data_IF_681531693273
#
_entry.id   IF_681531693273
#
_cell.length_a   1.000
_cell.length_b   1.000
_cell.length_c   1.000
_cell.angle_alpha   90.00
_cell.angle_beta   90.00
_cell.angle_gamma   90.00
#
_symmetry.space_group_name_H-M   'P 1'
#
loop_
_entity.id
_entity.type
_entity.pdbx_description
1 polymer ?
#
# COMPACT_ATOMS: atom_id res chain seq x y z
N UNK A 1 3.87 37.22 13.38
CA UNK A 1 2.77 37.81 12.78
C UNK A 1 2.35 36.67 11.24
N UNK A 2 1.32 36.18 11.98
CA UNK A 2 0.34 35.63 11.18
C UNK A 2 0.52 34.48 9.54
N UNK A 3 0.63 33.23 9.87
CA UNK A 3 0.65 32.32 9.07
C UNK A 3 -0.78 31.56 9.39
N UNK A 4 -2.17 32.31 8.78
CA UNK A 4 -3.49 31.78 8.96
C UNK A 4 -3.83 32.24 7.43
N UNK A 5 -3.49 30.87 6.62
CA UNK A 5 -3.90 31.27 4.66
C UNK A 5 -3.86 29.40 4.32
N UNK A 6 -4.77 28.77 4.66
CA UNK A 6 -5.34 27.51 3.89
C UNK A 6 -4.25 26.67 3.67
N UNK A 7 -3.92 25.62 3.71
CA UNK A 7 -2.57 24.63 3.65
C UNK A 7 -3.44 24.17 1.96
N UNK A 8 -3.08 24.44 0.96
CA UNK A 8 -3.64 23.54 0.06
C UNK A 8 -3.02 22.30 0.55
N UNK A 9 -3.39 21.27 0.50
CA UNK A 9 -2.55 19.96 1.21
C UNK A 9 -3.00 19.16 -0.28
N UNK A 10 -1.72 19.09 -1.00
CA UNK A 10 -1.93 18.45 -2.50
C UNK A 10 -1.34 17.05 -2.40
N UNK A 11 -1.92 16.04 -2.77
CA UNK A 11 -2.06 14.90 -2.23
C UNK A 11 -1.75 13.65 -3.84
N UNK A 12 -0.74 13.19 -3.71
CA UNK A 12 -0.66 11.97 -5.12
C UNK A 12 -1.56 10.80 -5.05
N UNK A 13 -1.96 10.19 -6.19
CA UNK A 13 -2.24 9.44 -6.56
C UNK A 13 -1.00 8.34 -7.31
N UNK A 14 -0.62 7.60 -6.25
CA UNK A 14 0.60 6.59 -6.54
C UNK A 14 0.09 5.69 -7.38
N UNK A 15 0.76 5.44 -8.25
CA UNK A 15 0.61 4.22 -9.43
C UNK A 15 -0.98 4.50 -10.16
N UNK A 16 -1.33 5.76 -10.42
CA UNK A 16 -2.33 6.48 -11.40
C UNK A 16 -3.88 6.18 -10.49
N UNK A 17 -4.74 6.64 -11.33
CA UNK A 17 -5.90 6.62 -10.78
C UNK A 17 -6.70 4.71 -10.81
N UNK A 18 -7.36 4.65 -9.45
CA UNK A 18 -7.43 3.32 -9.09
C UNK A 18 -6.32 2.44 -8.65
N UNK A 19 -4.65 2.81 -9.17
CA UNK A 19 -3.96 2.19 -8.38
C UNK A 19 -3.57 2.40 -6.76
N UNK A 20 -2.96 0.97 -6.14
CA UNK A 20 -3.64 0.23 -4.93
C UNK A 20 -2.93 1.67 -4.07
N UNK A 21 -1.76 2.83 -4.55
CA UNK A 21 -1.64 3.28 -3.09
C UNK A 21 -2.87 4.96 -3.68
N UNK A 22 -3.09 5.21 -4.39
CA UNK A 22 -4.40 6.45 -4.82
C UNK A 22 -5.91 5.38 -3.63
N UNK A 23 -5.84 4.08 -4.28
CA UNK A 23 -7.00 3.80 -3.32
C UNK A 23 -6.37 4.03 -1.56
N UNK A 24 -5.28 3.58 -1.24
CA UNK A 24 -4.41 3.97 -0.03
C UNK A 24 -4.94 4.56 1.00
N UNK A 25 -4.62 5.98 0.04
CA UNK A 25 -5.49 7.46 0.33
C UNK A 25 -6.47 7.55 0.70
N UNK A 26 -7.39 7.33 -0.42
CA UNK A 26 -8.62 7.95 -0.47
C UNK A 26 -9.03 6.75 0.54
N UNK A 27 -8.92 5.74 0.72
CA UNK A 27 -9.75 4.63 1.65
C UNK A 27 -9.32 4.95 2.98
N UNK A 28 -8.17 5.69 3.33
CA UNK A 28 -7.57 6.17 4.50
C UNK A 28 -8.41 7.53 4.94
N UNK A 29 -8.83 8.24 3.94
CA UNK A 29 -9.39 9.24 3.73
C UNK A 29 -10.95 9.31 4.43
N UNK A 30 -11.11 8.47 3.76
CA UNK A 30 -12.60 8.18 4.25
C UNK A 30 -13.21 7.40 5.19
N UNK A 31 -12.45 6.85 5.99
CA UNK A 31 -12.08 6.44 7.57
C UNK A 31 -11.85 6.94 8.18
N UNK A 32 -11.41 8.17 8.15
CA UNK A 32 -10.96 9.26 8.64
C UNK A 32 -12.28 10.06 8.48
N UNK A 33 -13.17 9.91 7.72
CA UNK A 33 -14.52 10.78 7.78
C UNK A 33 -14.28 12.07 7.14
N UNK A 34 -12.71 11.94 6.04
CA UNK A 34 -12.65 13.34 5.76
C UNK A 34 -13.05 12.93 4.16
N UNK A 35 -13.70 14.31 3.67
CA UNK A 35 -14.06 14.13 1.98
C UNK A 35 -12.91 13.79 1.24
N UNK A 36 -13.24 13.16 0.43
CA UNK A 36 -12.04 12.24 -0.22
C UNK A 36 -11.98 13.19 -1.75
N UNK A 37 -13.51 13.89 -2.04
CA UNK A 37 -13.80 14.60 -3.02
C UNK A 37 -12.91 15.73 -2.69
N UNK A 38 -12.70 16.63 -1.78
CA UNK A 38 -12.38 17.86 -1.42
C UNK A 38 -10.30 17.95 -1.13
N UNK A 39 -9.98 16.80 -1.65
CA UNK A 39 -8.67 16.53 -2.06
C UNK A 39 -8.28 16.60 -2.58
N UNK A 40 -7.05 17.89 -3.75
CA UNK A 40 -6.50 17.73 -4.58
C UNK A 40 -5.71 16.86 -5.00
N UNK A 41 -5.95 16.14 -5.99
CA UNK A 41 -5.44 14.71 -6.37
C UNK A 41 -4.44 15.25 -7.67
N UNK A 42 -2.80 15.01 -7.38
CA UNK A 42 -1.67 14.85 -8.16
C UNK A 42 -1.85 14.09 -8.85
N UNK A 43 -1.53 13.47 -10.01
CA UNK A 43 -1.09 12.20 -10.93
C UNK A 43 0.09 11.72 -11.01
N UNK A 44 0.63 10.77 -10.63
CA UNK A 44 1.45 10.37 -10.74
C UNK A 44 2.03 8.79 -11.92
N UNK A 45 2.71 8.87 -12.67
CA UNK A 45 3.18 7.77 -13.46
C UNK A 45 4.10 6.50 -12.57
N UNK A 46 3.81 6.68 -11.33
CA UNK A 46 4.41 5.45 -10.00
C UNK A 46 4.90 6.27 -9.16
N UNK A 47 5.72 5.50 -8.30
CA UNK A 47 6.43 5.46 -6.74
C UNK A 47 7.54 6.55 -7.30
N UNK A 48 8.68 6.07 -8.09
CA UNK A 48 9.70 6.88 -8.14
C UNK A 48 9.57 8.77 -8.57
N UNK A 49 8.43 8.55 -9.73
CA UNK A 49 8.26 10.28 -9.95
C UNK A 49 7.56 10.78 -8.38
N UNK A 50 6.29 10.51 -8.26
CA UNK A 50 5.72 11.33 -7.06
C UNK A 50 7.08 11.51 -5.79
N UNK A 51 8.09 10.69 -5.62
CA UNK A 51 8.92 10.44 -4.41
C UNK A 51 10.15 11.29 -4.90
N UNK A 52 10.31 11.58 -6.38
CA UNK A 52 11.12 12.94 -6.80
C UNK A 52 10.49 14.37 -6.58
N UNK A 53 8.60 14.24 -6.87
CA UNK A 53 7.93 15.72 -6.50
C UNK A 53 7.84 16.04 -5.03
N UNK A 54 7.94 15.18 -4.23
CA UNK A 54 8.16 14.91 -2.61
C UNK A 54 9.62 15.86 -2.40
N UNK A 55 10.46 15.54 -2.85
CA UNK A 55 11.69 15.32 -2.12
C UNK A 55 12.19 17.17 -3.44
N UNK A 56 11.42 17.10 -3.80
CA UNK A 56 11.61 18.85 -4.51
C UNK A 56 10.77 19.99 -4.27
N UNK A 57 9.67 19.30 -3.00
CA UNK A 57 8.82 19.99 -3.02
C UNK A 57 7.41 20.24 -3.11
N UNK A 58 7.15 19.73 -4.34
CA UNK A 58 6.15 20.09 -5.37
C UNK A 58 4.32 19.26 -4.54
N UNK A 59 4.80 18.69 -3.43
CA UNK A 59 3.56 17.99 -3.08
C UNK A 59 3.70 17.75 -1.07
N UNK A 60 3.21 18.14 -0.39
CA UNK A 60 3.55 17.65 1.22
C UNK A 60 3.67 16.48 1.22
N UNK A 61 2.49 14.90 0.45
CA UNK A 61 2.55 13.76 1.28
C UNK A 61 2.38 12.98 0.28
N UNK A 62 2.44 11.78 0.33
CA UNK A 62 2.22 10.83 -0.60
C UNK A 62 1.96 9.18 -0.43
N UNK A 63 1.38 8.47 -0.39
CA UNK A 63 1.09 7.01 0.11
C UNK A 63 1.94 6.30 -0.80
N UNK A 64 2.79 5.81 -0.68
CA UNK A 64 3.97 4.38 -1.24
C UNK A 64 4.10 3.15 -0.15
N UNK A 65 5.27 2.61 -0.54
CA UNK A 65 6.03 0.99 0.20
C UNK A 65 7.00 2.31 0.94
N UNK A 66 7.31 1.33 2.07
CA UNK A 66 8.55 1.87 2.91
C UNK A 66 9.94 1.49 1.91
N UNK A 67 10.17 -0.12 1.50
CA UNK A 67 10.79 -0.15 0.34
C UNK A 67 11.18 0.96 -0.57
N UNK A 68 10.10 1.61 -1.13
CA UNK A 68 10.57 2.19 -2.30
C UNK A 68 10.65 3.45 -1.84
N UNK A 69 10.68 4.07 -0.80
CA UNK A 69 10.74 5.44 -0.19
C UNK A 69 12.55 5.37 0.88
N UNK A 70 12.93 4.45 1.05
CA UNK A 70 14.00 4.01 1.32
C UNK A 70 14.92 4.94 1.45
N UNK A 71 15.31 5.06 0.01
CA UNK A 71 16.58 5.93 -0.28
C UNK A 71 16.71 7.05 -0.20
N UNK A 72 15.39 8.13 0.10
CA UNK A 72 14.64 9.16 0.15
C UNK A 72 14.78 9.53 1.88
N UNK A 73 14.25 8.28 2.86
CA UNK A 73 14.35 8.05 3.93
C UNK A 73 15.13 8.22 4.80
N UNK A 74 16.61 7.57 4.15
CA UNK A 74 17.35 7.09 4.60
C UNK A 74 18.73 8.36 4.37
N UNK A 75 18.32 9.26 3.03
CA UNK A 75 18.74 10.59 2.38
C UNK A 75 18.16 11.98 3.89
N UNK A 76 17.13 11.45 4.18
CA UNK A 76 16.51 12.61 5.30
C UNK A 76 15.31 13.43 4.67
N UNK A 77 15.23 12.95 3.21
CA UNK A 77 14.55 14.10 2.47
C UNK A 77 13.16 13.77 2.51
N UNK A 78 12.92 12.37 3.08
CA UNK A 78 11.73 12.05 3.14
C UNK A 78 11.29 11.39 4.76
N UNK A 79 10.10 12.11 5.51
CA UNK A 79 9.58 11.62 6.72
C UNK A 79 8.52 10.72 6.55
N UNK A 80 8.98 8.95 6.80
CA UNK A 80 7.42 8.25 7.14
C UNK A 80 6.84 8.92 8.39
N UNK A 81 4.86 8.55 7.86
CA UNK A 81 4.49 9.47 9.06
C UNK A 81 3.76 8.24 9.81
N UNK A 82 3.43 7.20 9.47
CA UNK A 82 2.70 6.52 9.57
C UNK A 82 2.39 5.03 8.60
N UNK A 83 2.52 3.59 9.08
CA UNK A 83 2.49 2.90 8.72
C UNK A 83 1.54 1.81 8.28
N UNK A 84 0.09 1.36 7.16
CA UNK A 84 -0.97 1.51 6.69
C UNK A 84 -1.03 -0.24 6.88
N UNK A 85 -0.56 -0.93 8.48
CA UNK A 85 -0.80 -2.28 8.78
C UNK A 85 -0.73 -2.40 10.10
N UNK A 86 -1.14 -3.85 10.50
CA UNK A 86 -1.19 -4.43 11.33
C UNK A 86 -0.62 -4.28 12.91
N UNK A 87 0.95 -3.71 12.85
CA UNK A 87 2.11 -3.66 13.10
C UNK A 87 3.23 -3.21 12.72
N UNK A 88 3.84 -2.67 13.46
CA UNK A 88 5.41 -1.58 12.86
C UNK A 88 6.18 -2.76 11.66
N UNK A 89 6.49 -1.75 10.77
CA UNK A 89 7.51 -2.62 10.11
C UNK A 89 8.41 -2.78 10.57
N UNK A 90 9.24 -4.21 10.69
CA UNK A 90 11.08 -3.96 11.36
C UNK A 90 11.82 -3.45 11.04
N UNK A 91 12.15 -2.75 9.79
CA UNK A 91 13.07 -1.60 9.29
C UNK A 91 12.98 -0.31 9.78
N UNK A 92 11.59 -0.23 9.95
CA UNK A 92 11.30 1.41 10.68
C UNK A 92 10.66 1.02 12.01
N UNK A 93 10.99 0.59 13.10
CA UNK A 93 10.27 0.14 14.29
C UNK A 93 9.09 1.48 15.25
N UNK A 94 10.27 2.67 14.78
CA UNK A 94 10.07 3.99 14.95
C UNK A 94 8.70 4.58 14.49
N UNK A 95 8.07 4.01 13.26
CA UNK A 95 7.07 4.48 12.48
C UNK A 95 6.03 3.94 13.14
N UNK A 96 5.36 4.77 13.83
CA UNK A 96 3.85 4.50 14.20
C UNK A 96 2.85 3.78 13.21
N UNK A 97 2.16 2.82 13.37
CA UNK A 97 1.04 2.01 12.87
C UNK A 97 -0.11 3.30 12.68
N UNK A 98 -0.97 3.31 11.45
CA UNK A 98 -1.75 4.31 11.20
C UNK A 98 -2.72 4.31 12.16
N UNK A 99 -3.26 2.82 12.56
CA UNK A 99 -4.21 2.78 13.85
C UNK A 99 -3.57 3.18 15.01
N UNK A 100 -2.43 3.05 15.53
CA UNK A 100 -1.56 3.76 17.16
C UNK A 100 -1.77 5.63 16.34
N UNK A 101 -1.60 5.74 15.26
CA UNK A 101 -1.37 7.55 14.83
C UNK A 101 -2.57 7.96 14.99
N UNK A 102 -4.01 7.26 14.64
CA UNK A 102 -5.23 8.54 14.52
C UNK A 102 -6.02 7.59 14.86
N UNK A 103 -6.18 6.34 15.35
CA UNK A 103 -7.10 5.12 15.66
C UNK A 103 -7.90 4.91 14.44
N UNK A 104 -7.29 4.59 12.93
CA UNK A 104 -7.87 4.35 11.73
C UNK A 104 -7.91 2.65 11.94
N UNK A 105 -8.96 1.97 11.51
CA UNK A 105 -8.75 0.75 11.37
C UNK A 105 -7.96 0.01 9.76
N UNK A 106 -7.71 1.17 9.02
CA UNK A 106 -7.61 1.28 7.49
C UNK A 106 -6.23 0.51 7.64
N UNK A 107 -5.79 -0.46 6.55
CA UNK A 107 -4.91 -0.80 6.48
C UNK A 107 -4.59 -1.19 4.88
N UNK A 108 -3.66 -1.35 3.99
CA UNK A 108 -3.46 -1.86 3.30
C UNK A 108 -1.98 -1.94 2.76
N UNK A 109 -1.65 -2.65 1.97
CA UNK A 109 -0.32 -2.66 1.70
C UNK A 109 -0.22 -3.70 0.35
N UNK A 110 0.78 -3.11 -0.78
CA UNK A 110 1.23 -4.37 -1.81
C UNK A 110 1.14 -5.59 -1.89
N UNK A 111 0.78 -6.35 -2.46
CA UNK A 111 0.47 -7.84 -2.37
C UNK A 111 1.15 -8.13 -3.38
N UNK A 112 1.73 -9.48 -3.68
CA UNK A 112 2.25 -10.47 -4.57
C UNK A 112 1.08 -11.77 -4.72
N UNK A 113 0.91 -12.06 -5.85
CA UNK A 113 -0.01 -13.14 -5.87
C UNK A 113 0.58 -14.11 -7.23
N UNK A 114 0.21 -15.67 -7.36
CA UNK A 114 0.30 -16.01 -8.59
C UNK A 114 -1.29 -16.76 -8.88
N UNK A 115 -1.49 -16.38 -10.12
CA UNK A 115 -2.83 -17.14 -10.51
C UNK A 115 -2.85 -17.97 -11.72
N UNK A 116 -3.91 -19.02 -11.50
CA UNK A 116 -3.79 -20.08 -12.87
C UNK A 116 -4.74 -19.96 -14.01
N UNK A 117 -5.00 -20.44 -14.81
CA UNK A 117 -6.03 -20.26 -15.21
C UNK A 117 -7.33 -21.73 -14.86
N UNK A 118 -8.67 -20.73 -15.22
CA UNK A 118 -9.99 -21.78 -14.25
C UNK A 118 -9.90 -23.25 -15.15
N UNK A 119 -10.31 -23.99 -14.18
CA UNK A 119 -10.20 -25.81 -14.23
C UNK A 119 -8.62 -26.27 -14.03
N UNK A 120 -7.60 -25.76 -13.71
CA UNK A 120 -6.56 -26.44 -13.61
C UNK A 120 -6.77 -28.19 -13.01
N UNK A 121 -5.85 -28.97 -13.52
CA UNK A 121 -6.01 -30.38 -12.50
C UNK A 121 -5.42 -30.50 -11.37
N UNK A 122 -6.15 -31.01 -10.32
CA UNK A 122 -6.12 -31.03 -9.54
C UNK A 122 -4.51 -31.34 -8.80
N UNK A 123 -3.71 -32.34 -9.36
CA UNK A 123 -2.41 -32.91 -9.02
C UNK A 123 -1.55 -31.59 -9.63
N UNK A 124 -2.29 -30.88 -10.31
CA UNK A 124 -1.04 -29.50 -11.15
C UNK A 124 -1.46 -28.79 -9.55
N UNK A 125 -2.62 -28.12 -9.46
CA UNK A 125 -2.72 -27.41 -8.59
C UNK A 125 -2.12 -27.40 -7.03
N UNK A 126 -1.89 -29.20 -6.92
CA UNK A 126 -1.21 -29.11 -5.32
C UNK A 126 0.54 -29.08 -5.90
N UNK A 127 0.96 -29.87 -6.79
CA UNK A 127 2.37 -29.32 -7.34
C UNK A 127 2.44 -28.03 -7.37
N UNK A 128 2.03 -27.17 -7.69
CA UNK A 128 1.87 -25.23 -7.45
C UNK A 128 2.12 -25.12 -6.36
N UNK A 129 1.07 -25.63 -5.45
CA UNK A 129 0.68 -24.83 -3.87
C UNK A 129 1.88 -25.91 -3.38
N UNK A 130 2.21 -26.71 -3.23
CA UNK A 130 3.60 -27.00 -2.55
C UNK A 130 4.78 -26.57 -3.03
N UNK A 131 4.86 -26.55 -3.90
CA UNK A 131 6.00 -25.13 -4.64
C UNK A 131 6.02 -23.94 -4.02
N UNK A 132 4.91 -23.17 -4.30
CA UNK A 132 5.00 -21.73 -3.83
C UNK A 132 5.58 -22.27 -2.10
N UNK A 133 4.63 -23.06 -1.59
CA UNK A 133 5.17 -22.95 -0.07
C UNK A 133 6.43 -22.95 0.50
N UNK A 134 7.13 -24.03 -0.33
CA UNK A 134 8.43 -24.74 -0.28
C UNK A 134 9.22 -23.18 -0.71
N UNK A 135 9.16 -22.32 -1.61
CA UNK A 135 9.98 -21.34 -1.85
C UNK A 135 9.33 -20.27 -0.79
N UNK A 136 8.63 -19.78 -0.36
CA UNK A 136 7.89 -18.80 0.57
C UNK A 136 8.88 -19.51 2.03
N UNK A 137 9.25 -20.74 2.66
CA UNK A 137 10.00 -21.40 3.59
C UNK A 137 11.19 -20.94 3.50
N UNK A 138 11.64 -20.61 2.10
CA UNK A 138 13.10 -21.40 2.03
C UNK A 138 13.90 -19.75 2.21
N UNK A 139 15.08 -20.52 3.29
CA UNK A 139 16.01 -18.99 4.09
C UNK A 139 16.06 -17.95 2.92
N UNK A 140 16.38 -18.31 1.72
CA UNK A 140 17.07 -17.25 0.52
C UNK A 140 15.94 -16.42 0.32
N UNK A 141 14.57 -16.83 0.12
CA UNK A 141 12.95 -15.76 -0.50
C UNK A 141 12.89 -14.77 1.43
N UNK A 142 12.94 -15.97 2.10
CA UNK A 142 12.77 -15.18 3.53
C UNK A 142 14.15 -14.16 3.92
N UNK A 143 15.09 -14.48 3.72
CA UNK A 143 16.18 -13.08 3.62
C UNK A 143 15.98 -12.00 2.45
N UNK A 144 15.79 -12.58 1.53
CA UNK A 144 15.69 -11.54 0.02
C UNK A 144 15.10 -10.65 0.51
N UNK A 145 13.71 -10.71 1.18
CA UNK A 145 12.67 -9.90 1.30
C UNK A 145 12.68 -9.51 2.17
N UNK A 146 13.60 -9.74 3.52
CA UNK A 146 13.71 -8.96 4.78
C UNK A 146 14.58 -7.93 4.75
N UNK A 147 15.68 -8.20 3.91
CA UNK A 147 16.81 -7.37 3.50
C UNK A 147 16.88 -6.13 2.49
N UNK A 148 15.54 -6.47 2.17
CA UNK A 148 14.29 -5.59 0.82
C UNK A 148 13.23 -4.57 1.95
N UNK A 149 13.52 -5.16 2.82
CA UNK A 149 12.50 -4.01 3.95
C UNK A 149 11.10 -4.81 3.83
N UNK A 150 10.53 -6.00 2.95
CA UNK A 150 9.07 -6.39 3.18
C UNK A 150 9.19 -7.15 4.33
N UNK A 151 7.73 -7.21 4.80
CA UNK A 151 7.02 -8.63 5.27
C UNK A 151 6.65 -9.30 4.37
N UNK A 152 6.30 -10.74 4.94
CA UNK A 152 6.30 -11.85 3.75
C UNK A 152 5.10 -12.20 4.49
N UNK A 153 3.81 -12.43 4.54
CA UNK A 153 2.57 -13.63 4.77
C UNK A 153 2.14 -14.77 3.79
N UNK A 154 2.04 -15.66 4.24
CA UNK A 154 1.63 -16.73 2.88
C UNK A 154 0.37 -16.67 2.92
N UNK A 155 -0.54 -16.63 2.00
CA UNK A 155 -1.55 -17.49 2.13
C UNK A 155 -1.74 -18.50 0.71
N UNK A 156 -2.41 -19.61 1.02
CA UNK A 156 -2.58 -20.72 0.64
C UNK A 156 -3.66 -20.34 -0.52
N UNK A 157 -4.08 -21.05 -1.95
CA UNK A 157 -5.33 -20.98 -3.15
C UNK A 157 -6.21 -20.55 -1.85
N UNK A 158 -6.87 -21.27 -1.03
CA UNK A 158 -7.96 -20.84 -0.70
C UNK A 158 -8.29 -19.62 0.67
N UNK A 159 -6.79 -19.27 0.99
CA UNK A 159 -6.35 -17.95 2.03
C UNK A 159 -6.70 -16.84 0.75
N UNK A 160 -5.70 -17.45 -0.50
CA UNK A 160 -5.88 -16.17 -1.54
C UNK A 160 -6.69 -15.73 -2.21
N UNK A 161 -7.64 -16.88 -2.44
CA UNK A 161 -8.81 -16.46 -2.81
C UNK A 161 -10.05 -15.41 -2.43
N UNK A 162 -9.78 -15.81 -1.05
CA UNK A 162 -10.91 -15.21 0.27
C UNK A 162 -10.29 -13.80 0.00
N UNK A 163 -8.92 -13.78 0.14
CA UNK A 163 -8.04 -12.51 -0.10
C UNK A 163 -8.45 -11.30 -0.89
N UNK A 164 -8.33 -12.25 -2.06
CA UNK A 164 -9.11 -11.20 -3.50
C UNK A 164 -10.14 -10.96 -3.51
N UNK A 165 -11.11 -11.94 -3.21
CA UNK A 165 -12.68 -11.39 -3.06
C UNK A 165 -12.91 -10.18 -2.10
N UNK A 166 -12.17 -10.35 -1.13
CA UNK A 166 -12.55 -9.56 -0.08
C UNK A 166 -11.87 -8.15 -0.38
N UNK A 167 -10.93 -7.93 -0.99
CA UNK A 167 -9.86 -6.56 -1.28
C UNK A 167 -11.04 -6.29 -2.78
N UNK A 168 -11.68 -6.71 -3.32
CA UNK A 168 -12.50 -6.19 -4.03
C UNK A 168 -13.50 -5.91 -4.04
N UNK A 169 -14.24 -6.32 -3.10
CA UNK A 169 -15.48 -5.90 -2.20
C UNK A 169 -14.79 -4.58 -1.19
N UNK A 170 -14.28 -4.28 -0.57
CA UNK A 170 -13.48 -2.96 0.27
C UNK A 170 -12.81 -2.41 -0.93
N UNK A 171 -12.02 -2.52 -1.92
CA UNK A 171 -11.92 -1.56 -2.72
C UNK A 171 -12.73 -1.34 -3.87
N UNK A 172 -14.17 -1.26 -4.07
CA UNK A 172 -15.03 -1.31 -4.34
C UNK A 172 -15.72 -0.27 -4.38
N UNK A 173 -15.71 -0.50 -2.56
CA UNK A 173 -16.19 0.80 -1.82
C UNK A 173 -15.55 2.26 -1.82
N UNK A 174 -14.11 1.85 -1.96
CA UNK A 174 -13.43 3.14 -1.80
C UNK A 174 -13.70 3.64 -3.38
N UNK A 175 -12.97 3.13 -4.68
CA UNK A 175 -13.79 3.16 -5.71
C UNK A 175 -15.04 4.14 -6.10
N UNK A 176 -16.27 3.45 -5.80
CA UNK A 176 -17.09 4.03 -5.77
C UNK A 176 -17.11 5.77 -5.25
N UNK A 177 -16.42 5.93 -3.81
CA UNK A 177 -16.29 6.84 -3.53
C UNK A 177 -15.39 8.02 -4.22
N UNK A 178 -14.74 8.19 -4.97
CA UNK A 178 -13.71 8.29 -5.66
C UNK A 178 -14.46 8.27 -7.12
N UNK A 179 -15.55 7.93 -7.54
CA UNK A 179 -16.08 8.12 -8.40
C UNK A 179 -16.21 7.14 -9.67
N UNK A 180 -15.00 6.22 -9.44
CA UNK A 180 -14.77 5.79 -10.28
C UNK A 180 -15.38 4.20 -10.87
N UNK A 181 -16.47 4.00 -9.96
CA UNK A 181 -17.08 2.45 -10.06
C UNK A 181 -18.45 3.03 -10.09
N UNK A 182 -19.43 2.46 -10.69
CA UNK A 182 -20.82 2.25 -10.50
C UNK A 182 -21.52 1.66 -9.63
#
# INVERSE_FOLDING_TARGET
>A
PGHSGDVDLQVFEHAGQGGIWHLALAGMLKDLKIDVAAVPWVPSNGAAPAMNDLAAGGIEFVTCSLPESRALIDAGKARPLAIMASSPAALYPNVPTLKAATGSDWAIGAWRGIAAPKGLPADIQAKLGAAMKKIYDSKDYQSFMAGRGFGVIYADAKGFEQFMAKGDADMGVVMKSLGLAK
#
